data_IF_799915602819
#
_entry.id   IF_799915602819
#
_cell.length_a   1.000
_cell.length_b   1.000
_cell.length_c   1.000
_cell.angle_alpha   90.00
_cell.angle_beta   90.00
_cell.angle_gamma   90.00
#
_symmetry.space_group_name_H-M   'P 1'
#
loop_
_entity.id
_entity.type
_entity.pdbx_description
1 polymer ?
#
# COMPACT_ATOMS: atom_id res chain seq x y z
N UNK A 1 13.74 10.41 -23.23
CA UNK A 1 12.95 9.95 -22.90
C UNK A 1 12.12 10.26 -21.91
N UNK A 2 10.70 10.31 -22.23
CA UNK A 2 9.40 11.05 -21.63
C UNK A 2 9.14 10.12 -20.29
N UNK A 3 9.39 11.10 -19.23
CA UNK A 3 8.64 10.55 -18.03
C UNK A 3 7.91 10.17 -17.75
N UNK A 4 7.62 8.88 -17.28
CA UNK A 4 7.02 8.12 -16.42
C UNK A 4 5.46 8.56 -15.30
N UNK A 5 4.60 8.40 -15.68
CA UNK A 5 3.56 9.02 -14.89
C UNK A 5 4.30 9.15 -13.28
N UNK A 6 4.77 8.19 -12.86
CA UNK A 6 4.86 8.42 -11.48
C UNK A 6 5.80 9.16 -11.23
N UNK A 7 6.93 10.18 -12.09
CA UNK A 7 7.70 11.23 -12.01
C UNK A 7 7.01 12.77 -12.41
N UNK A 8 5.94 12.40 -12.60
CA UNK A 8 5.28 13.86 -12.82
C UNK A 8 4.69 14.51 -11.56
N UNK A 9 4.28 13.75 -10.14
CA UNK A 9 4.32 13.99 -9.27
C UNK A 9 4.87 14.57 -8.49
N UNK A 10 4.75 15.92 -7.93
CA UNK A 10 5.29 17.20 -7.32
C UNK A 10 5.74 15.86 -5.85
N UNK A 11 6.66 15.56 -5.85
CA UNK A 11 6.67 14.76 -4.30
C UNK A 11 7.23 16.13 -3.18
N UNK A 12 7.65 16.93 -3.09
CA UNK A 12 7.64 18.19 -2.75
C UNK A 12 6.44 18.60 -2.56
N UNK A 13 5.35 18.12 -2.10
CA UNK A 13 3.98 18.56 -2.08
C UNK A 13 2.87 17.54 -1.46
N UNK A 14 3.32 15.84 -2.13
CA UNK A 14 2.78 14.72 -1.34
C UNK A 14 2.94 14.46 -0.11
N UNK A 15 1.18 14.44 0.17
CA UNK A 15 1.34 13.99 1.34
C UNK A 15 1.43 12.37 1.93
N UNK A 16 1.71 11.72 2.91
CA UNK A 16 0.75 10.80 3.26
C UNK A 16 -0.91 10.42 2.82
N UNK A 17 -1.57 9.03 2.54
CA UNK A 17 -2.43 9.36 1.62
C UNK A 17 -3.06 8.07 0.88
N UNK A 18 -3.83 8.08 0.60
CA UNK A 18 -4.30 6.77 -0.54
C UNK A 18 -4.99 7.23 -1.97
N UNK A 19 -4.13 7.26 -2.94
CA UNK A 19 -4.28 7.69 -4.22
C UNK A 19 -4.62 6.88 -4.99
N UNK A 20 -4.93 7.65 -6.56
CA UNK A 20 -5.02 6.32 -7.83
C UNK A 20 -3.41 7.40 -8.38
N UNK A 21 -2.63 6.47 -8.77
CA UNK A 21 -1.44 6.10 -9.28
C UNK A 21 -2.27 6.74 -10.88
N UNK A 22 -2.64 5.58 -11.51
CA UNK A 22 -2.90 5.49 -12.59
C UNK A 22 -4.05 4.73 -13.15
N UNK A 23 -4.43 4.48 -14.18
CA UNK A 23 -5.47 3.52 -14.67
C UNK A 23 -5.02 3.25 -16.19
N UNK A 24 -4.64 1.68 -16.13
CA UNK A 24 -4.15 1.21 -17.23
C UNK A 24 -5.27 0.26 -18.34
N UNK A 25 -5.25 1.07 -19.57
CA UNK A 25 -6.35 0.17 -20.18
C UNK A 25 -5.54 -1.45 -20.59
N UNK A 26 -5.85 -2.63 -20.47
CA UNK A 26 -5.50 -3.61 -20.82
C UNK A 26 -6.30 -4.57 -21.65
N UNK A 27 -6.20 -4.58 -23.22
CA UNK A 27 -7.66 -5.20 -23.76
C UNK A 27 -8.89 -4.31 -23.91
N UNK A 28 -9.73 -4.77 -23.20
CA UNK A 28 -11.22 -4.02 -23.08
C UNK A 28 -11.19 -3.44 -21.91
N UNK A 29 -9.99 -4.44 -20.70
CA UNK A 29 -10.42 -4.36 -19.20
C UNK A 29 -9.39 -3.41 -18.46
N UNK A 30 -9.99 -2.64 -17.27
CA UNK A 30 -9.17 -1.52 -16.38
C UNK A 30 -8.15 -2.09 -15.66
N UNK A 31 -6.73 -1.90 -15.45
CA UNK A 31 -6.02 -1.94 -14.60
C UNK A 31 -6.26 -0.53 -13.70
N UNK A 32 -6.55 -0.43 -12.09
CA UNK A 32 -5.86 0.94 -11.10
C UNK A 32 -4.66 0.51 -10.59
N UNK A 33 -3.97 1.25 -10.27
CA UNK A 33 -2.93 1.20 -9.71
C UNK A 33 -3.55 2.16 -8.47
N UNK A 34 -3.25 1.74 -7.60
CA UNK A 34 -3.07 2.63 -5.94
C UNK A 34 -2.05 3.33 -5.63
N UNK A 35 -1.37 4.36 -5.02
CA UNK A 35 -0.50 4.52 -4.59
C UNK A 35 -0.70 4.80 -2.86
N UNK A 36 -0.49 3.67 -2.22
CA UNK A 36 -0.81 3.76 -0.49
C UNK A 36 0.69 4.44 0.12
N UNK A 37 0.67 5.83 0.73
CA UNK A 37 1.65 6.68 0.88
C UNK A 37 1.34 6.57 1.95
N UNK A 38 2.71 6.17 3.16
CA UNK A 38 2.81 6.01 4.54
C UNK A 38 3.72 6.92 4.86
N UNK A 39 4.51 7.49 4.47
CA UNK A 39 4.94 8.61 4.75
C UNK A 39 5.46 9.80 3.50
N UNK A 40 5.35 10.87 4.64
CA UNK A 40 5.91 12.11 3.20
C UNK A 40 7.20 12.28 2.86
N UNK A 41 7.18 12.17 1.60
CA UNK A 41 8.61 11.75 0.85
C UNK A 41 9.25 12.79 0.95
N UNK A 42 10.44 12.74 1.30
CA UNK A 42 12.08 13.76 1.30
C UNK A 42 11.67 14.50 2.53
N UNK A 43 10.29 14.10 3.10
CA UNK A 43 10.46 15.23 4.74
C UNK A 43 10.98 14.03 5.76
N UNK A 44 9.61 13.01 5.84
CA UNK A 44 9.54 12.22 6.68
C UNK A 44 10.48 10.90 6.60
N UNK A 45 11.09 10.53 7.81
CA UNK A 45 12.05 8.87 7.66
C UNK A 45 11.31 7.75 6.88
N UNK A 46 12.24 7.32 5.93
CA UNK A 46 11.14 6.32 5.40
C UNK A 46 11.08 4.74 6.44
N UNK A 47 10.47 3.74 5.60
CA UNK A 47 10.35 2.55 6.44
C UNK A 47 11.27 1.91 6.41
N UNK A 48 11.92 1.03 7.22
CA UNK A 48 13.08 0.06 6.40
C UNK A 48 12.57 -1.11 5.97
N UNK A 49 13.70 -1.84 5.88
CA UNK A 49 13.25 -2.88 4.74
C UNK A 49 12.30 -3.98 5.22
N UNK A 50 13.21 -4.60 6.86
CA UNK A 50 11.98 -5.32 7.75
C UNK A 50 10.42 -4.86 8.03
N UNK A 51 10.39 -3.82 7.79
CA UNK A 51 8.96 -3.66 8.20
C UNK A 51 8.32 -3.42 7.08
N UNK A 52 8.60 -3.11 5.99
CA UNK A 52 8.19 -3.20 4.87
C UNK A 52 7.91 -4.36 4.08
N UNK A 53 8.99 -5.68 4.86
CA UNK A 53 8.70 -7.19 4.50
C UNK A 53 7.63 -7.78 4.66
N UNK A 54 7.50 -7.62 6.17
CA UNK A 54 6.20 -7.55 7.00
C UNK A 54 5.09 -6.82 6.64
N UNK A 55 4.87 -5.44 6.33
CA UNK A 55 3.76 -5.54 5.64
C UNK A 55 3.01 -5.98 4.46
N UNK A 56 4.19 -6.08 3.74
CA UNK A 56 4.20 -6.89 2.17
C UNK A 56 3.53 -8.42 2.41
N UNK A 57 3.76 -9.28 3.26
CA UNK A 57 3.39 -9.96 3.76
C UNK A 57 1.73 -10.37 4.37
N UNK A 58 1.96 -9.58 5.30
CA UNK A 58 0.33 -9.74 5.77
C UNK A 58 -0.78 -8.86 5.29
N UNK A 59 -0.58 -7.87 4.05
CA UNK A 59 -1.23 -6.95 3.30
C UNK A 59 -1.82 -8.01 2.09
N UNK A 60 -0.86 -8.56 1.46
CA UNK A 60 -0.91 -9.43 0.67
C UNK A 60 -1.80 -11.21 0.86
N UNK A 61 -1.67 -11.29 2.09
CA UNK A 61 -2.18 -12.33 2.39
C UNK A 61 -4.01 -12.07 3.00
N UNK A 62 -4.19 -10.63 3.39
CA UNK A 62 -5.17 -10.13 4.09
C UNK A 62 -6.24 -9.66 2.88
N UNK A 63 -5.46 -8.86 1.86
CA UNK A 63 -6.26 -8.53 0.45
C UNK A 63 -6.70 -9.81 -0.74
N UNK A 64 -5.78 -11.31 -0.82
CA UNK A 64 -6.23 -12.37 -1.32
C UNK A 64 -7.01 -13.13 -0.45
N UNK A 65 -7.74 -12.59 0.63
CA UNK A 65 -8.24 -13.80 1.78
C UNK A 65 -9.55 -12.83 1.82
N UNK A 66 -9.86 -11.21 1.51
CA UNK A 66 -10.81 -10.82 1.41
C UNK A 66 -12.18 -10.94 0.77
N UNK A 67 -13.01 -11.89 1.02
CA UNK A 67 -14.36 -12.45 -0.18
C UNK A 67 -14.69 -11.33 -1.06
N UNK A 68 -14.78 -9.75 -0.74
CA UNK A 68 -15.15 -9.33 -1.78
C UNK A 68 -14.46 -8.40 -2.81
N UNK A 69 -12.64 -9.03 -2.39
CA UNK A 69 -12.17 -8.44 -3.19
C UNK A 69 -10.61 -9.18 -4.14
N UNK A 70 -10.91 -10.46 -3.34
CA UNK A 70 -9.44 -11.44 -3.61
C UNK A 70 -9.43 -11.68 -4.89
N UNK A 71 -10.57 -12.03 -5.92
CA UNK A 71 -10.41 -11.99 -7.45
C UNK A 71 -10.21 -10.77 -8.27
N UNK A 72 -10.06 -9.51 -7.28
CA UNK A 72 -9.58 -8.34 -7.94
C UNK A 72 -8.18 -7.97 -7.62
N UNK A 73 -7.63 -8.54 -6.86
CA UNK A 73 -5.99 -8.38 -6.48
C UNK A 73 -5.49 -8.62 -7.10
N UNK A 74 -4.68 -8.07 -8.07
CA UNK A 74 -3.56 -8.59 -9.02
C UNK A 74 -2.16 -8.54 -8.37
N UNK A 75 -1.65 -7.37 -7.65
CA UNK A 75 -0.31 -7.14 -6.76
C UNK A 75 -0.45 -6.06 -5.78
N UNK A 76 0.15 -6.66 -4.77
CA UNK A 76 0.59 -5.85 -3.44
C UNK A 76 1.77 -5.24 -3.21
N UNK A 77 2.70 -4.56 -3.36
CA UNK A 77 3.72 -4.30 -2.93
C UNK A 77 4.41 -3.37 -2.69
N UNK A 78 5.93 -2.38 -2.26
CA UNK A 78 6.47 -2.25 -1.94
C UNK A 78 6.92 -1.21 -2.99
N UNK A 79 7.17 0.55 -3.29
CA UNK A 79 7.88 0.86 -3.54
C UNK A 79 9.25 1.13 -3.27
N UNK A 80 10.13 1.09 -4.50
CA UNK A 80 11.67 1.00 -4.33
C UNK A 80 12.29 2.50 -3.19
N UNK A 81 11.68 3.40 -3.65
CA UNK A 81 11.68 4.86 -2.41
C UNK A 81 11.19 4.80 -0.69
N UNK A 82 10.74 3.20 -0.29
CA UNK A 82 10.13 3.06 0.64
C UNK A 82 9.33 4.02 1.56
N UNK A 83 8.83 4.44 0.84
CA UNK A 83 7.76 6.00 1.26
C UNK A 83 5.96 5.45 1.08
N UNK A 84 5.87 3.71 0.55
CA UNK A 84 4.58 3.17 0.15
C UNK A 84 4.46 2.12 -0.36
N UNK A 85 3.53 1.53 -0.95
CA UNK A 85 3.36 0.58 -1.00
C UNK A 85 1.80 0.84 -2.88
N UNK A 86 2.41 -0.31 -3.38
CA UNK A 86 1.24 0.02 -4.88
C UNK A 86 0.33 -1.44 -4.35
N UNK A 87 -0.86 -0.92 -4.79
CA UNK A 87 -1.72 -2.03 -5.26
C UNK A 87 -2.36 -2.02 -6.57
N UNK A 88 -2.46 -3.06 -7.23
CA UNK A 88 -3.19 -3.01 -8.38
C UNK A 88 -4.57 -3.82 -8.27
N UNK A 89 -5.18 -3.00 -8.79
CA UNK A 89 -6.80 -3.93 -8.74
C UNK A 89 -7.17 -4.32 -10.38
N UNK A 90 -7.78 -5.31 -10.27
CA UNK A 90 -8.17 -5.65 -11.89
C UNK A 90 -9.80 -4.97 -11.79
N UNK A 91 -10.20 -3.65 -12.94
CA UNK A 91 -11.07 -2.58 -12.65
C UNK A 91 -11.11 -1.49 -12.84
N UNK A 92 -12.15 -0.55 -12.45
CA UNK A 92 -12.25 1.19 -12.62
C UNK A 92 -12.40 1.56 -11.37
N UNK A 93 -11.63 1.79 -10.50
CA UNK A 93 -11.48 2.47 -9.61
C UNK A 93 -11.56 3.87 -8.89
N UNK A 94 -11.99 4.20 -7.87
CA UNK A 94 -11.15 5.89 -6.98
C UNK A 94 -11.06 5.34 -5.90
N UNK A 95 -10.47 6.72 -4.97
CA UNK A 95 -9.65 6.04 -4.23
C UNK A 95 -11.11 6.04 -2.97
N UNK A 96 -12.17 6.58 -3.15
CA UNK A 96 -12.64 6.53 -2.16
C UNK A 96 -13.56 5.01 -2.22
N UNK A 97 -13.43 4.32 -2.97
CA UNK A 97 -14.21 2.69 -3.44
C UNK A 97 -12.98 1.78 -2.52
N UNK A 98 -11.99 2.31 -2.42
CA UNK A 98 -11.04 1.08 -2.20
C UNK A 98 -10.60 1.78 -0.07
N UNK A 99 -11.00 2.82 0.08
CA UNK A 99 -10.54 3.47 1.59
C UNK A 99 -10.80 2.85 2.89
N UNK A 100 -11.93 1.66 2.36
CA UNK A 100 -12.22 0.84 3.61
C UNK A 100 -11.44 -0.11 3.16
N UNK A 101 -11.36 -0.66 2.33
CA UNK A 101 -10.28 -1.80 2.15
C UNK A 101 -9.08 -1.87 2.70
N UNK A 102 -8.57 -0.73 2.76
CA UNK A 102 -7.30 -0.52 2.65
C UNK A 102 -6.98 -0.18 4.33
N UNK A 103 -8.16 0.83 4.85
CA UNK A 103 -8.28 0.56 6.36
C UNK A 103 -8.54 -0.66 7.33
N UNK A 104 -9.37 -1.40 6.67
CA UNK A 104 -9.16 -2.40 7.52
C UNK A 104 -8.05 -3.59 7.34
N UNK A 105 -7.33 -3.71 6.44
CA UNK A 105 -6.24 -4.10 5.66
C UNK A 105 -5.12 -4.00 7.01
N UNK A 106 -5.02 -2.28 6.93
CA UNK A 106 -3.86 -1.81 7.91
C UNK A 106 -4.24 -1.95 9.16
N UNK A 107 -5.70 -2.24 9.42
CA UNK A 107 -5.98 -2.21 11.10
C UNK A 107 -5.32 -3.93 11.50
N UNK A 108 -5.66 -4.79 10.30
CA UNK A 108 -5.85 -6.02 10.64
C UNK A 108 -3.83 -6.06 10.67
N UNK A 109 -3.40 -5.12 10.23
CA UNK A 109 -2.03 -5.08 10.67
C UNK A 109 -1.71 -4.88 11.55
N UNK A 110 -2.02 -3.86 12.41
CA UNK A 110 -1.72 -3.17 13.33
C UNK A 110 -2.23 -3.97 14.53
N UNK A 111 -3.19 -5.09 14.70
CA UNK A 111 -3.77 -5.82 15.75
C UNK A 111 -2.79 -7.25 15.49
N UNK A 112 -2.29 -7.26 14.76
CA UNK A 112 -1.71 -8.77 14.52
C UNK A 112 -0.78 -8.95 15.63
N UNK A 113 -0.66 -10.26 15.96
CA UNK A 113 -0.16 -11.14 17.16
C UNK A 113 0.55 -12.07 16.77
N UNK A 114 0.27 -12.84 15.88
CA UNK A 114 0.71 -14.05 15.23
C UNK A 114 1.88 -14.21 14.62
N UNK A 115 2.54 -15.19 14.16
CA UNK A 115 3.68 -15.57 13.09
C UNK A 115 3.32 -15.13 11.85
N UNK A 116 3.75 -14.45 10.89
CA UNK A 116 3.86 -13.40 9.93
C UNK A 116 3.88 -14.71 8.92
N UNK A 117 2.39 -14.50 8.34
CA UNK A 117 2.35 -15.92 7.25
C UNK A 117 3.17 -15.72 5.91
N UNK A 118 3.72 -17.00 5.86
CA UNK A 118 5.11 -17.23 4.86
C UNK A 118 6.34 -16.46 5.47
N UNK A 119 6.67 -16.51 6.44
CA UNK A 119 7.52 -16.08 7.29
C UNK A 119 8.57 -17.37 7.57
N UNK A 120 9.10 -18.29 6.30
CA UNK A 120 9.74 -19.77 6.86
C UNK A 120 10.91 -19.66 5.61
N UNK A 121 11.97 -20.39 6.14
CA UNK A 121 13.08 -20.47 4.49
C UNK A 121 12.21 -20.87 3.56
N UNK A 122 11.00 -21.72 3.69
CA UNK A 122 10.41 -22.48 2.57
C UNK A 122 9.72 -21.88 1.61
N UNK A 123 8.92 -20.73 2.31
CA UNK A 123 7.97 -19.87 1.56
C UNK A 123 8.82 -18.57 1.17
N UNK A 124 9.82 -18.26 1.94
CA UNK A 124 10.13 -16.91 1.72
C UNK A 124 11.68 -16.48 1.47
N UNK A 125 12.15 -16.12 0.30
CA UNK A 125 13.86 -15.85 0.00
C UNK A 125 14.52 -15.08 0.76
N UNK A 126 14.11 -14.19 1.99
CA UNK A 126 14.48 -13.96 3.23
C UNK A 126 13.75 -13.49 3.97
N UNK A 127 13.09 -14.42 4.70
CA UNK A 127 12.09 -14.94 5.87
C UNK A 127 12.42 -13.86 7.09
N UNK A 128 13.89 -13.93 7.55
CA UNK A 128 14.65 -13.39 8.65
C UNK A 128 14.62 -11.76 8.49
N UNK A 129 14.27 -11.39 7.69
CA UNK A 129 14.20 -9.58 7.27
C UNK A 129 12.58 -9.36 7.50
N UNK A 130 11.78 -9.14 8.89
CA UNK A 130 10.64 -8.89 9.17
C UNK A 130 10.49 -8.34 10.81
N UNK A 131 10.06 -6.91 10.59
CA UNK A 131 10.03 -6.39 12.21
C UNK A 131 8.60 -6.04 12.40
N UNK A 132 8.10 -7.23 12.99
CA UNK A 132 5.95 -6.87 13.00
C UNK A 132 5.85 -5.72 14.24
N UNK A 133 6.66 -5.35 14.98
CA UNK A 133 6.68 -4.26 16.21
C UNK A 133 6.48 -2.77 15.23
N UNK A 134 7.61 -2.87 14.58
CA UNK A 134 6.99 -1.50 13.38
C UNK A 134 6.55 -1.40 12.52
N UNK A 135 6.46 -2.58 11.91
CA UNK A 135 4.98 -2.72 10.80
C UNK A 135 4.31 -2.43 11.61
N UNK A 136 3.52 -2.74 13.00
CA UNK A 136 2.46 -2.55 13.85
C UNK A 136 2.21 -0.90 13.76
N UNK A 137 3.30 -0.22 14.02
CA UNK A 137 3.50 1.15 14.35
C UNK A 137 3.29 1.80 13.46
N UNK A 138 3.99 1.58 12.07
CA UNK A 138 3.51 2.42 10.57
C UNK A 138 1.91 1.80 10.15
N UNK A 139 1.38 0.97 10.08
CA UNK A 139 0.33 0.45 10.51
C UNK A 139 -1.23 1.10 11.04
N UNK A 140 -0.87 1.17 12.70
CA UNK A 140 -0.98 2.19 13.44
C UNK A 140 -1.39 3.94 13.08
N UNK A 141 -0.41 4.09 12.56
CA UNK A 141 -0.13 5.78 12.07
C UNK A 141 -1.12 5.89 10.71
N UNK A 142 -1.22 4.69 9.75
CA UNK A 142 -1.98 4.70 8.86
C UNK A 142 -3.31 4.59 8.80
N UNK A 143 -3.41 4.11 9.86
CA UNK A 143 -4.76 3.86 10.41
C UNK A 143 -6.01 5.24 10.30
N UNK A 144 -4.83 6.14 11.45
CA UNK A 144 -5.49 7.02 12.13
C UNK A 144 -5.90 8.28 10.73
N UNK A 145 -4.79 7.90 9.99
CA UNK A 145 -5.01 8.95 9.17
C UNK A 145 -6.02 8.96 7.95
N UNK A 146 -6.39 7.40 7.72
CA UNK A 146 -7.63 6.97 6.76
C UNK A 146 -8.91 7.23 7.64
N UNK A 147 -9.20 7.78 8.99
CA UNK A 147 -9.98 7.77 9.65
C UNK A 147 -10.77 9.41 9.70
N UNK A 148 -9.90 9.97 9.21
CA UNK A 148 -9.84 11.21 8.85
C UNK A 148 -9.57 11.84 7.35
N UNK A 149 -9.58 10.73 6.35
CA UNK A 149 -9.56 10.90 4.91
C UNK A 149 -10.69 11.98 4.27
N UNK A 150 -9.48 12.59 3.72
CA UNK A 150 -10.82 13.60 2.62
C UNK A 150 -9.94 13.33 1.40
N UNK A 151 -10.78 14.57 0.50
CA UNK A 151 -9.92 14.68 -1.15
C UNK A 151 -8.48 15.37 -0.65
N UNK A 152 -7.86 15.64 0.44
CA UNK A 152 -6.48 16.35 0.66
C UNK A 152 -5.44 15.19 0.45
N UNK A 153 -5.95 14.38 1.26
CA UNK A 153 -5.14 12.60 1.08
C UNK A 153 -6.17 11.39 0.01
N UNK A 154 -6.73 11.97 -0.91
CA UNK A 154 -7.33 10.83 -1.73
C UNK A 154 -6.99 11.72 -3.34
N UNK A 155 -6.16 12.72 -3.21
CA UNK A 155 -5.77 13.05 -4.68
C UNK A 155 -5.13 14.35 -4.70
N UNK A 156 -3.64 13.67 -5.44
CA UNK A 156 -2.39 13.92 -6.27
C UNK A 156 -2.51 15.77 -5.60
N UNK A 157 -1.82 16.00 -5.04
CA UNK A 157 -1.59 17.94 -5.64
C UNK A 157 -1.20 18.36 -6.53
N UNK A 158 -1.82 19.49 -6.92
CA UNK A 158 -1.89 19.86 -8.30
C UNK A 158 -0.74 21.09 -7.83
#
# INVERSE_FOLDING_TARGET
>A
MEKITSFTIDHLKLQPGLYVSRKDKVGTEIVTTFDIRITRPNIEPVMNTAEIHAIEHLAATYLRNYPLWKEKVLYFGPMGCRTGFYLLLAGDYESADVVKLIKDCFQFIAEFSREIPGASAKDCGNYLDMNLPMAKYWAHRYVALLENADNSCMLYPV
#
